data_IF_264023089896
#
_entry.id   IF_264023089896
#
_cell.length_a   1.000
_cell.length_b   1.000
_cell.length_c   1.000
_cell.angle_alpha   90.00
_cell.angle_beta   90.00
_cell.angle_gamma   90.00
#
_symmetry.space_group_name_H-M   'P 1'
#
loop_
_entity.id
_entity.type
_entity.pdbx_description
1 polymer ?
#
# COMPACT_ATOMS: atom_id res chain seq x y z
N UNK A 1 -26.87 18.60 10.59
CA UNK A 1 -25.81 18.41 11.66
C UNK A 1 -24.81 16.94 10.53
N UNK A 2 -23.84 17.29 9.89
CA UNK A 2 -23.09 15.99 9.38
C UNK A 2 -23.11 15.17 9.96
N UNK A 3 -22.92 14.12 8.72
CA UNK A 3 -22.68 12.73 9.39
C UNK A 3 -21.20 12.61 9.17
N UNK A 4 -20.68 11.40 9.32
CA UNK A 4 -19.08 10.68 8.87
C UNK A 4 -19.31 10.87 7.59
N UNK A 5 -18.05 10.80 6.91
CA UNK A 5 -18.06 10.40 5.70
C UNK A 5 -16.97 9.43 5.23
N UNK A 6 -16.79 8.64 6.29
CA UNK A 6 -15.99 7.31 5.60
C UNK A 6 -17.46 6.31 5.61
N UNK A 7 -16.87 5.57 4.57
CA UNK A 7 -17.60 4.56 4.40
C UNK A 7 -17.74 3.32 5.34
N UNK A 8 -19.55 3.14 5.44
CA UNK A 8 -19.85 2.44 6.19
C UNK A 8 -20.29 3.20 8.08
N UNK A 9 -19.92 4.50 8.10
CA UNK A 9 -20.11 4.62 9.31
C UNK A 9 -21.23 5.75 9.43
N UNK A 10 -22.20 5.61 10.35
CA UNK A 10 -23.38 5.92 10.31
C UNK A 10 -23.15 7.32 11.78
N UNK A 11 -21.36 7.33 12.17
CA UNK A 11 -21.78 7.92 13.70
C UNK A 11 -22.18 9.61 12.91
N UNK A 12 -22.88 10.36 13.72
CA UNK A 12 -22.70 12.09 13.88
C UNK A 12 -22.59 12.89 15.19
N UNK A 13 -22.50 14.03 15.59
CA UNK A 13 -22.78 14.47 16.39
C UNK A 13 -24.28 13.99 16.99
N UNK A 14 -25.60 14.17 16.57
CA UNK A 14 -26.61 13.77 17.43
C UNK A 14 -26.43 12.53 17.81
N UNK A 15 -25.39 11.39 17.86
CA UNK A 15 -25.37 10.83 18.28
C UNK A 15 -23.83 10.61 19.49
N UNK A 16 -23.83 11.94 19.68
CA UNK A 16 -22.88 12.51 20.58
C UNK A 16 -21.40 11.74 20.05
N UNK A 17 -20.88 11.66 18.81
CA UNK A 17 -19.26 11.82 18.58
C UNK A 17 -18.69 12.70 18.05
N UNK A 18 -17.52 12.98 18.60
CA UNK A 18 -17.21 14.09 18.08
C UNK A 18 -16.77 14.21 16.76
N UNK A 19 -17.26 15.43 15.92
CA UNK A 19 -16.68 15.25 14.38
C UNK A 19 -15.38 16.31 14.23
N UNK A 20 -14.85 15.91 13.28
CA UNK A 20 -13.77 16.65 12.49
C UNK A 20 -13.34 17.02 11.08
N UNK A 21 -13.54 18.25 10.60
CA UNK A 21 -13.80 18.75 9.71
C UNK A 21 -12.54 18.52 9.07
N UNK A 22 -12.82 18.09 7.40
CA UNK A 22 -10.91 18.09 6.49
C UNK A 22 -10.55 19.28 6.92
N UNK A 23 -9.19 19.17 6.66
CA UNK A 23 -8.11 20.15 6.90
C UNK A 23 -8.34 21.07 5.93
N UNK A 24 -8.15 22.51 6.05
CA UNK A 24 -7.92 23.58 4.76
C UNK A 24 -6.82 23.37 3.75
N UNK A 25 -5.75 22.78 4.84
CA UNK A 25 -4.60 22.58 3.98
C UNK A 25 -4.75 21.36 2.99
N UNK A 26 -4.48 21.73 2.07
CA UNK A 26 -4.71 21.18 0.50
C UNK A 26 -3.86 19.27 0.35
N UNK A 27 -2.52 19.50 1.18
CA UNK A 27 -1.75 18.64 0.91
C UNK A 27 -2.38 17.75 2.49
N UNK A 28 -2.45 18.15 3.38
CA UNK A 28 -3.09 17.11 4.40
C UNK A 28 -4.31 16.94 4.59
N UNK A 29 -5.18 17.38 3.58
CA UNK A 29 -6.59 17.06 3.08
C UNK A 29 -6.57 15.62 1.86
N UNK A 30 -5.45 15.60 0.99
CA UNK A 30 -5.24 15.11 0.43
C UNK A 30 -4.24 13.99 1.11
N UNK A 31 -3.76 13.71 1.79
CA UNK A 31 -3.33 12.62 3.28
C UNK A 31 -4.55 11.63 3.42
N UNK A 32 -5.58 12.41 3.92
CA UNK A 32 -7.13 12.59 4.62
C UNK A 32 -7.65 11.58 3.75
N UNK A 33 -7.89 12.32 2.80
CA UNK A 33 -8.11 11.00 1.36
C UNK A 33 -7.48 9.83 0.78
N UNK A 34 -6.53 9.79 0.59
CA UNK A 34 -5.83 8.96 0.68
C UNK A 34 -6.37 7.63 1.63
N UNK A 35 -5.96 8.17 2.81
CA UNK A 35 -5.93 7.31 3.72
C UNK A 35 -7.50 6.58 3.67
N UNK A 36 -8.68 7.61 3.33
CA UNK A 36 -10.13 6.75 3.20
C UNK A 36 -10.38 5.56 2.41
N UNK A 37 -9.74 5.53 1.59
CA UNK A 37 -9.70 4.70 -0.29
C UNK A 37 -11.31 5.07 -0.54
N UNK A 38 -11.63 5.94 -0.29
CA UNK A 38 -13.07 5.76 -1.32
C UNK A 38 -12.75 6.76 -2.47
N UNK A 39 -13.15 6.10 -3.65
CA UNK A 39 -13.16 6.59 -5.24
C UNK A 39 -13.94 7.69 -5.79
N UNK A 40 -13.93 7.88 -6.77
CA UNK A 40 -15.33 8.81 -7.42
C UNK A 40 -15.98 9.83 -5.94
N UNK A 41 -14.98 10.69 -4.70
CA UNK A 41 -15.77 11.10 -4.38
C UNK A 41 -14.50 12.50 -3.90
N UNK A 42 -14.94 13.72 -3.64
CA UNK A 42 -14.16 14.97 -3.35
C UNK A 42 -15.44 15.58 -1.91
N UNK A 43 -14.35 15.45 -0.89
CA UNK A 43 -14.42 16.29 0.16
C UNK A 43 -15.41 17.57 0.29
N UNK A 44 -16.73 17.78 0.55
CA UNK A 44 -17.10 19.21 0.73
C UNK A 44 -16.41 19.79 1.89
N UNK A 45 -16.44 21.08 2.37
CA UNK A 45 -16.49 21.81 3.43
C UNK A 45 -17.34 21.25 4.58
N UNK A 46 -18.07 21.03 5.05
CA UNK A 46 -18.52 19.97 5.29
C UNK A 46 -18.78 18.66 5.81
N UNK A 47 -17.82 18.50 5.01
CA UNK A 47 -17.26 16.89 5.27
C UNK A 47 -16.76 16.65 6.50
N UNK A 48 -16.92 15.33 7.50
CA UNK A 48 -16.16 15.77 8.56
C UNK A 48 -16.09 13.88 8.57
N UNK A 49 -15.12 13.37 9.77
CA UNK A 49 -14.67 12.34 10.28
C UNK A 49 -15.37 12.34 12.00
N UNK A 50 -15.58 11.36 12.36
CA UNK A 50 -15.86 11.20 14.10
C UNK A 50 -14.62 10.37 14.42
N UNK A 51 -14.58 11.30 15.65
CA UNK A 51 -12.97 10.55 16.14
C UNK A 51 -12.50 9.67 16.37
N UNK A 52 -13.69 8.20 16.25
CA UNK A 52 -13.14 6.27 16.15
C UNK A 52 -12.57 6.71 15.03
N UNK A 53 -12.06 7.44 13.92
CA UNK A 53 -11.19 7.44 12.91
C UNK A 53 -9.74 7.70 12.97
N UNK A 54 -9.68 8.06 14.21
CA UNK A 54 -8.41 8.38 15.04
C UNK A 54 -7.66 7.74 15.52
N UNK A 55 -6.48 7.12 15.98
CA UNK A 55 -5.99 6.69 17.10
C UNK A 55 -5.56 7.57 18.38
N UNK A 56 -5.63 7.01 19.39
CA UNK A 56 -5.23 8.29 20.22
C UNK A 56 -4.47 9.10 20.86
N UNK A 57 -2.94 8.16 19.96
CA UNK A 57 -1.83 9.26 19.78
C UNK A 57 -2.17 10.29 19.34
N UNK A 58 -3.18 10.18 18.06
CA UNK A 58 -3.07 11.74 17.32
C UNK A 58 -4.31 12.44 17.73
N UNK A 59 -4.33 12.54 18.80
CA UNK A 59 -4.99 13.52 19.63
C UNK A 59 -3.91 14.66 20.81
N UNK A 60 -3.92 15.84 20.72
CA UNK A 60 -3.50 16.34 21.27
C UNK A 60 -4.02 16.17 23.06
N UNK A 61 -3.13 17.20 23.71
CA UNK A 61 -3.45 17.08 25.36
C UNK A 61 -4.92 17.49 25.24
N UNK A 62 -5.89 17.48 26.48
CA UNK A 62 -7.60 18.38 26.29
C UNK A 62 -6.34 19.42 27.02
N UNK A 63 -6.27 20.68 26.32
CA UNK A 63 -6.41 21.74 26.60
C UNK A 63 -7.39 22.46 28.18
N UNK A 64 -6.80 23.24 28.49
CA UNK A 64 -7.93 24.01 29.67
C UNK A 64 -8.97 24.34 29.54
N UNK A 65 -9.51 24.66 28.41
CA UNK A 65 -10.92 24.88 28.25
C UNK A 65 -11.75 23.56 27.47
N UNK A 66 -10.68 22.50 27.97
CA UNK A 66 -11.84 21.34 27.51
C UNK A 66 -11.83 20.87 26.02
N UNK A 67 -11.14 21.23 24.79
CA UNK A 67 -11.34 21.28 23.92
C UNK A 67 -10.27 19.93 23.18
N UNK A 68 -11.14 18.92 22.89
CA UNK A 68 -10.16 18.12 22.46
C UNK A 68 -9.59 18.04 20.75
N UNK A 69 -7.86 18.91 20.38
CA UNK A 69 -7.88 18.54 18.75
C UNK A 69 -6.57 17.52 18.65
N UNK A 70 -6.80 17.41 17.18
CA UNK A 70 -6.08 16.63 16.44
C UNK A 70 -4.68 17.56 16.19
N UNK A 71 -4.11 16.27 16.57
CA UNK A 71 -2.46 16.62 16.39
C UNK A 71 -2.11 17.52 15.28
N UNK A 72 -1.24 18.02 14.21
CA UNK A 72 -0.43 18.80 13.19
C UNK A 72 -0.95 17.51 12.45
N UNK A 73 0.37 16.55 12.48
CA UNK A 73 0.32 15.32 11.77
C UNK A 73 -0.92 14.52 11.93
N UNK A 74 -1.79 14.66 12.33
CA UNK A 74 -2.75 13.77 12.57
C UNK A 74 -3.94 12.94 11.27
N UNK A 75 -3.83 11.84 11.19
CA UNK A 75 -4.58 11.31 9.92
C UNK A 75 -5.31 10.08 10.22
N UNK A 76 -6.39 10.03 9.89
CA UNK A 76 -7.81 9.09 10.41
C UNK A 76 -7.05 7.46 9.96
N UNK A 77 -6.75 6.34 10.55
CA UNK A 77 -6.28 4.92 10.00
C UNK A 77 -7.23 4.10 10.59
N UNK A 78 -8.14 4.26 11.53
CA UNK A 78 -9.28 3.35 11.50
C UNK A 78 -10.03 3.70 10.98
N UNK A 79 -10.33 2.61 9.75
CA UNK A 79 -11.72 2.09 9.17
C UNK A 79 -11.78 0.63 9.00
N UNK A 80 -13.03 0.37 9.03
CA UNK A 80 -13.48 -1.16 8.53
C UNK A 80 -12.85 -2.08 7.61
N UNK A 81 -11.58 -1.36 6.67
CA UNK A 81 -11.24 -2.12 6.06
C UNK A 81 -9.36 -2.18 6.56
N UNK A 82 -9.22 -1.31 7.65
CA UNK A 82 -7.99 -1.53 8.19
C UNK A 82 -7.99 -2.52 9.67
N UNK A 83 -9.17 -2.93 9.62
CA UNK A 83 -9.31 -3.97 11.00
C UNK A 83 -8.13 -5.47 10.65
N UNK A 84 -7.15 -5.66 11.91
CA UNK A 84 -6.51 -6.96 11.38
C UNK A 84 -7.39 -7.76 11.14
N UNK A 85 -6.82 -8.70 9.98
CA UNK A 85 -7.33 -9.97 10.04
C UNK A 85 -5.91 -11.30 10.49
N UNK A 86 -7.24 -11.74 11.62
CA UNK A 86 -6.72 -12.59 12.76
C UNK A 86 -5.47 -13.44 11.78
N UNK A 87 -4.12 -13.61 12.65
CA UNK A 87 -3.39 -14.40 11.80
C UNK A 87 -4.09 -16.10 11.64
N UNK A 88 -4.63 -16.39 10.81
CA UNK A 88 -4.27 -17.95 10.43
C UNK A 88 -3.62 -18.71 11.38
N UNK A 89 -4.12 -19.88 11.76
CA UNK A 89 -3.40 -21.04 12.16
C UNK A 89 -2.55 -21.80 11.13
N UNK A 90 -1.60 -21.92 11.61
CA UNK A 90 -0.56 -22.44 10.21
C UNK A 90 -1.30 -23.85 9.73
N UNK A 91 -1.20 -24.37 8.47
CA UNK A 91 -2.19 -25.72 7.65
C UNK A 91 -1.24 -26.51 8.62
N UNK A 92 -2.74 -27.52 9.15
CA UNK A 92 -2.16 -28.44 9.78
C UNK A 92 -1.34 -29.69 9.01
N UNK A 93 -0.27 -29.62 9.38
CA UNK A 93 0.13 -30.95 8.78
C UNK A 93 -0.03 -31.96 8.47
N UNK A 94 -0.31 -32.13 6.69
CA UNK A 94 -0.56 -33.48 6.71
C UNK A 94 0.47 -34.45 6.45
N UNK A 95 0.53 -35.46 7.13
CA UNK A 95 1.22 -36.82 7.32
C UNK A 95 1.42 -37.50 5.58
N UNK A 96 2.17 -36.98 4.78
CA UNK A 96 2.71 -37.18 3.79
C UNK A 96 2.95 -38.81 3.71
N UNK A 97 2.65 -40.08 3.70
CA UNK A 97 3.64 -41.43 3.74
C UNK A 97 4.47 -41.36 2.75
N UNK A 98 5.35 -41.42 3.56
CA UNK A 98 6.81 -41.29 2.79
C UNK A 98 6.80 -41.84 1.01
N UNK A 99 7.86 -40.98 0.24
CA UNK A 99 7.98 -41.58 -0.84
C UNK A 99 8.77 -42.54 -0.66
N UNK A 100 8.61 -43.80 -1.58
CA UNK A 100 9.84 -45.12 -1.64
C UNK A 100 10.99 -44.70 -2.09
N UNK A 101 12.23 -44.64 -1.26
CA UNK A 101 13.54 -44.35 -1.19
C UNK A 101 13.98 -44.83 -2.97
N UNK A 102 14.35 -44.35 -3.59
CA UNK A 102 15.59 -44.48 -4.96
C UNK A 102 16.95 -44.77 -4.60
N UNK A 103 17.49 -45.62 -4.29
CA UNK A 103 19.20 -45.61 -4.50
C UNK A 103 19.57 -45.12 -5.39
N UNK A 104 20.72 -43.91 -5.14
CA UNK A 104 21.93 -44.16 -5.79
C UNK A 104 22.91 -43.47 -5.71
N UNK A 105 24.51 -44.38 -5.75
CA UNK A 105 25.32 -44.66 -4.64
C UNK A 105 26.28 -43.09 -4.69
N UNK A 106 27.12 -43.81 -3.85
CA UNK A 106 28.39 -42.39 -3.18
C UNK A 106 29.33 -42.72 -3.38
N UNK A 107 30.59 -41.96 -4.11
CA UNK A 107 31.89 -41.98 -4.24
C UNK A 107 32.35 -40.60 -3.76
N UNK A 108 33.12 -40.27 -2.50
CA UNK A 108 34.03 -39.27 -2.27
C UNK A 108 34.03 -37.83 -2.79
N UNK A 109 35.31 -37.04 -2.16
CA UNK A 109 35.25 -36.81 -0.49
C UNK A 109 36.13 -35.48 -1.09
N UNK A 110 35.43 -34.34 0.23
CA UNK A 110 36.27 -33.51 0.83
C UNK A 110 38.04 -32.90 -0.08
N UNK A 111 38.51 -31.58 -0.05
CA UNK A 111 38.49 -30.50 1.02
C UNK A 111 39.32 -29.76 0.14
N UNK A 112 39.21 -28.16 0.49
CA UNK A 112 40.40 -27.67 1.68
C UNK A 112 39.54 -26.46 1.71
N UNK A 113 39.55 -25.87 2.81
CA UNK A 113 39.52 -24.28 3.21
C UNK A 113 41.17 -23.20 3.07
N UNK A 114 40.37 -21.85 3.14
CA UNK A 114 41.64 -21.03 4.02
C UNK A 114 42.86 -20.34 2.66
N UNK A 115 42.58 -19.67 2.77
CA UNK A 115 43.27 -18.15 2.84
C UNK A 115 43.70 -16.95 1.69
N UNK A 116 42.85 -16.27 2.32
CA UNK A 116 43.06 -14.41 1.15
C UNK A 116 43.03 -13.54 2.73
N UNK A 117 44.38 -13.09 2.97
CA UNK A 117 44.79 -12.04 3.62
C UNK A 117 44.76 -11.16 3.05
N UNK A 118 43.89 -9.57 2.79
CA UNK A 118 45.02 -8.49 1.95
C UNK A 118 45.61 -8.30 1.09
N UNK A 119 45.07 -7.87 0.07
CA UNK A 119 45.38 -6.48 -0.48
C UNK A 119 44.04 -5.77 -1.75
N UNK A 120 43.63 -4.47 -1.27
CA UNK A 120 42.47 -4.27 -2.04
C UNK A 120 42.78 -3.90 -3.80
N UNK A 121 41.51 -3.73 -4.39
CA UNK A 121 41.18 -2.89 -5.54
C UNK A 121 41.46 -3.58 -7.10
N UNK A 122 40.38 -3.37 -7.50
CA UNK A 122 40.03 -3.47 -8.77
C UNK A 122 40.23 -4.69 -9.80
N UNK A 123 39.25 -5.43 -9.79
CA UNK A 123 38.11 -5.75 -11.18
C UNK A 123 37.07 -6.09 -10.74
N UNK A 124 35.77 -5.51 -11.33
CA UNK A 124 34.51 -6.71 -10.78
C UNK A 124 34.29 -6.53 -12.05
N UNK A 125 33.99 -7.84 -12.59
CA UNK A 125 33.78 -8.15 -14.25
C UNK A 125 31.74 -7.96 -14.67
N UNK A 126 31.63 -7.03 -15.04
CA UNK A 126 31.16 -7.11 -16.09
C UNK A 126 29.42 -7.94 -16.73
N UNK A 127 29.31 -8.59 -15.52
CA UNK A 127 28.00 -9.24 -15.50
C UNK A 127 26.86 -9.15 -14.63
N UNK A 128 27.52 -8.48 -13.79
CA UNK A 128 25.40 -8.16 -12.73
C UNK A 128 25.62 -6.45 -13.63
N UNK A 129 26.21 -5.80 -14.28
CA UNK A 129 25.60 -4.62 -15.05
C UNK A 129 24.76 -4.68 -16.39
N UNK A 130 25.25 -5.99 -16.71
CA UNK A 130 24.28 -6.59 -18.06
C UNK A 130 22.83 -6.77 -17.72
N UNK A 131 23.28 -7.66 -16.86
CA UNK A 131 21.60 -8.37 -16.27
C UNK A 131 21.13 -7.08 -15.73
N UNK A 132 21.36 -5.88 -15.37
CA UNK A 132 20.21 -4.59 -14.73
C UNK A 132 20.09 -3.49 -16.12
N UNK A 133 20.92 -4.09 -16.97
CA UNK A 133 20.61 -2.95 -18.14
C UNK A 133 19.53 -3.58 -19.05
N UNK A 134 19.68 -5.31 -19.13
CA UNK A 134 18.21 -5.95 -19.79
C UNK A 134 16.80 -5.49 -19.20
N UNK A 135 17.02 -5.58 -17.76
CA UNK A 135 16.44 -5.67 -17.15
C UNK A 135 15.15 -4.28 -17.43
N UNK A 136 16.14 -3.36 -17.53
CA UNK A 136 15.63 -1.77 -17.92
C UNK A 136 14.94 -1.50 -18.97
N UNK A 137 15.77 -1.90 -20.05
CA UNK A 137 15.27 -1.87 -21.18
C UNK A 137 13.97 -2.40 -21.79
N UNK A 138 14.32 -4.16 -21.16
CA UNK A 138 12.72 -4.40 -21.10
C UNK A 138 11.38 -4.23 -20.37
N UNK A 139 12.18 -3.30 -19.62
CA UNK A 139 10.87 -2.54 -18.71
C UNK A 139 10.11 -1.19 -19.84
N UNK A 140 11.05 -0.62 -20.28
CA UNK A 140 10.87 0.35 -20.93
C UNK A 140 9.97 0.13 -21.83
N UNK A 141 10.26 -0.97 -22.79
CA UNK A 141 9.63 -1.19 -23.87
C UNK A 141 8.31 -1.72 -23.32
N UNK A 142 7.73 -2.65 -22.33
CA UNK A 142 6.55 -2.57 -21.80
C UNK A 142 5.62 -1.21 -21.50
N UNK A 143 6.49 -0.26 -21.01
CA UNK A 143 5.68 1.21 -20.78
C UNK A 143 5.29 1.66 -22.47
N UNK A 144 6.27 1.75 -23.07
CA UNK A 144 5.69 2.05 -24.64
C UNK A 144 4.70 1.67 -25.39
N UNK A 145 4.93 -0.20 -24.97
CA UNK A 145 3.66 -1.10 -25.49
C UNK A 145 2.40 -0.52 -24.69
N UNK A 146 2.55 -0.29 -23.65
CA UNK A 146 0.96 -0.21 -22.61
C UNK A 146 0.39 1.58 -23.09
N UNK A 147 1.29 2.54 -23.34
CA UNK A 147 1.15 4.11 -23.67
C UNK A 147 -0.01 3.36 -24.89
N UNK A 148 0.99 2.88 -26.09
CA UNK A 148 0.22 2.64 -27.54
C UNK A 148 -1.18 1.74 -27.06
N UNK A 149 -1.33 1.04 -26.26
CA UNK A 149 -2.49 -0.01 -26.21
C UNK A 149 -3.62 1.36 -25.71
N UNK A 150 -3.27 2.06 -24.95
CA UNK A 150 -4.16 3.02 -24.16
C UNK A 150 -4.66 4.32 -25.12
N UNK A 151 -3.37 4.57 -25.85
CA UNK A 151 -4.13 5.91 -26.99
C UNK A 151 -5.27 4.81 -27.92
N UNK A 152 -4.74 3.70 -28.47
CA UNK A 152 -5.61 3.12 -29.35
C UNK A 152 -6.98 2.79 -28.49
N UNK A 153 -6.87 2.31 -27.33
CA UNK A 153 -8.33 2.17 -26.84
C UNK A 153 -9.39 3.37 -26.85
N UNK A 154 -8.63 4.78 -26.68
CA UNK A 154 -9.10 5.77 -26.38
C UNK A 154 -9.43 6.44 -27.84
N UNK A 155 -8.94 6.40 -28.59
CA UNK A 155 -9.44 6.42 -30.51
C UNK A 155 -10.80 5.86 -30.29
N UNK A 156 -10.69 4.31 -29.89
CA UNK A 156 -11.45 3.36 -30.14
C UNK A 156 -12.58 3.95 -29.47
N UNK A 157 -12.81 4.27 -28.10
CA UNK A 157 -14.02 5.26 -27.54
C UNK A 157 -14.90 6.16 -28.35
N UNK A 158 -13.88 7.47 -28.60
CA UNK A 158 -14.15 8.32 -29.36
C UNK A 158 -14.64 8.10 -30.27
N UNK A 159 -14.10 6.99 -31.04
CA UNK A 159 -14.90 6.85 -32.51
C UNK A 159 -16.21 6.03 -32.76
N UNK A 160 -16.41 5.31 -31.34
CA UNK A 160 -17.87 4.81 -30.66
C UNK A 160 -18.59 6.11 -30.12
N UNK A 161 -18.30 6.82 -29.63
CA UNK A 161 -19.34 8.12 -28.67
C UNK A 161 -19.75 8.85 -29.96
N UNK A 162 -18.98 8.83 -30.91
CA UNK A 162 -19.27 9.61 -32.67
C UNK A 162 -20.22 9.44 -33.33
N UNK A 163 -20.16 8.41 -33.25
CA UNK A 163 -21.34 7.00 -34.02
C UNK A 163 -22.68 6.85 -33.64
N UNK A 164 -22.67 7.53 -32.03
CA UNK A 164 -23.96 7.62 -31.23
C UNK A 164 -24.57 8.61 -31.09
N UNK A 165 -24.39 10.17 -32.16
CA UNK A 165 -24.84 11.24 -32.27
C UNK A 165 -25.46 10.94 -33.29
#
# INVERSE_FOLDING_TARGET
>A
MPGCAAVGCTNSNKKGFLMKHFPKDAARRIMWLVKMKRDNWVPTNYSCLCEVHFEDQMWEKIREDGSKRLKCDAVPTQFFFTKEIPKRKPPTARKIKSPMKKNIPEQNELEIQNQYTSDNITIIEEDQVNHSKISYESMLKKMVDYERQYKNSVAKMNIFKNRLQ
#
